data_IF_097333853952
#
_entry.id   IF_097333853952
#
_cell.length_a   1.000
_cell.length_b   1.000
_cell.length_c   1.000
_cell.angle_alpha   90.00
_cell.angle_beta   90.00
_cell.angle_gamma   90.00
#
_symmetry.space_group_name_H-M   'P 1'
#
loop_
_entity.id
_entity.type
_entity.pdbx_description
1 polymer ?
#
# COMPACT_ATOMS: atom_id res chain seq x y z
N UNK A 1 -4.91 11.22 13.99
CA UNK A 1 -4.17 10.76 12.72
C UNK A 1 -3.29 9.48 12.56
N UNK A 2 -3.41 8.11 12.81
CA UNK A 2 -2.93 7.11 13.20
C UNK A 2 -1.86 7.17 11.30
N UNK A 3 -0.95 7.25 11.48
CA UNK A 3 0.37 6.98 10.23
C UNK A 3 0.09 5.64 9.66
N UNK A 4 0.02 4.63 10.29
CA UNK A 4 -0.20 3.05 10.26
C UNK A 4 -1.24 2.62 10.69
N UNK A 5 -1.95 1.39 10.04
CA UNK A 5 -3.27 0.70 10.76
C UNK A 5 -2.40 -0.41 10.15
N UNK A 6 -3.18 -1.42 10.75
CA UNK A 6 -2.91 -3.11 10.68
C UNK A 6 -4.47 -3.75 9.78
N UNK A 7 -4.51 -4.37 8.67
CA UNK A 7 -5.42 -4.91 7.63
C UNK A 7 -4.75 -6.27 7.86
N UNK A 8 -5.39 -7.40 8.15
CA UNK A 8 -5.41 -8.95 8.15
C UNK A 8 -4.09 -9.16 8.85
N UNK A 9 -3.49 -8.79 10.14
CA UNK A 9 -1.99 -8.98 10.75
C UNK A 9 -1.50 -8.22 9.81
N UNK A 10 -1.51 -7.54 8.70
CA UNK A 10 -0.36 -6.80 7.96
C UNK A 10 -0.55 -5.23 8.38
N UNK A 11 0.89 -4.56 8.89
CA UNK A 11 1.14 -3.28 8.94
C UNK A 11 1.32 -2.70 7.76
N UNK A 12 0.27 -1.72 6.89
CA UNK A 12 0.02 -0.58 6.15
C UNK A 12 0.22 0.49 6.99
N UNK A 13 0.83 1.52 5.70
CA UNK A 13 1.23 2.72 6.08
C UNK A 13 0.76 3.88 5.46
N UNK A 14 0.03 4.74 6.18
CA UNK A 14 -0.74 5.95 5.36
C UNK A 14 0.01 6.87 4.17
N UNK A 15 -0.37 6.85 3.13
CA UNK A 15 0.33 7.69 2.20
C UNK A 15 0.45 8.84 2.19
N UNK A 16 0.11 9.43 3.16
CA UNK A 16 0.24 11.05 3.71
C UNK A 16 -0.97 12.14 2.46
N UNK A 17 -1.46 11.09 2.08
CA UNK A 17 -2.54 12.01 1.25
C UNK A 17 -4.06 11.83 1.36
N UNK A 18 -4.79 12.75 1.99
CA UNK A 18 -6.20 12.67 2.03
C UNK A 18 -6.96 12.98 0.63
N UNK A 19 -7.60 12.06 0.23
CA UNK A 19 -8.45 11.99 -1.13
C UNK A 19 -10.12 12.45 -1.11
N UNK A 20 -10.60 13.37 -1.52
CA UNK A 20 -11.94 13.78 -1.67
C UNK A 20 -12.95 13.14 -2.84
N UNK A 21 -12.17 12.44 -3.72
CA UNK A 21 -12.52 12.10 -4.56
C UNK A 21 -12.39 10.63 -5.21
N UNK A 22 -13.52 9.64 -4.97
CA UNK A 22 -13.19 7.92 -4.71
C UNK A 22 -12.52 7.82 -6.26
N UNK A 23 -12.92 8.50 -7.30
CA UNK A 23 -12.41 8.18 -8.62
C UNK A 23 -10.54 8.66 -8.83
N UNK A 24 -10.29 9.17 -8.07
CA UNK A 24 -8.54 9.73 -7.68
C UNK A 24 -8.12 8.79 -6.87
N UNK A 25 -8.61 9.05 -5.46
CA UNK A 25 -8.37 7.34 -4.78
C UNK A 25 -7.93 6.21 -5.87
N UNK A 26 -8.86 5.78 -6.34
CA UNK A 26 -8.82 4.65 -7.28
C UNK A 26 -7.67 4.29 -8.34
N UNK A 27 -7.90 5.91 -8.63
CA UNK A 27 -6.54 5.71 -9.83
C UNK A 27 -5.31 5.39 -9.03
N UNK A 28 -5.24 6.50 -8.06
CA UNK A 28 -3.68 6.18 -7.40
C UNK A 28 -3.23 4.56 -6.61
N UNK A 29 -4.84 3.94 -6.02
CA UNK A 29 -4.72 2.32 -5.32
C UNK A 29 -4.20 1.79 -6.86
N UNK A 30 -4.65 2.03 -7.62
CA UNK A 30 -3.72 0.90 -8.69
C UNK A 30 -2.58 1.48 -9.81
N UNK A 31 -2.17 2.54 -9.21
CA UNK A 31 -0.54 2.96 -9.56
C UNK A 31 0.18 2.00 -8.40
N UNK A 32 -0.04 1.95 -6.80
CA UNK A 32 0.40 1.67 -6.10
C UNK A 32 0.71 -0.30 -5.91
N UNK A 33 -0.64 -0.41 -6.51
CA UNK A 33 -0.63 -1.93 -7.26
C UNK A 33 0.62 -2.61 -8.14
N UNK A 34 0.28 -1.37 -9.18
CA UNK A 34 1.35 -1.73 -10.13
C UNK A 34 2.89 -1.82 -9.90
N UNK A 35 3.07 -0.41 -8.99
CA UNK A 35 4.13 -0.65 -8.46
C UNK A 35 4.57 -1.47 -7.04
N UNK A 36 4.15 -2.88 -7.39
CA UNK A 36 3.90 -4.14 -6.45
C UNK A 36 3.66 -3.46 -4.95
N UNK A 37 2.80 -2.59 -4.74
CA UNK A 37 2.41 -2.27 -3.18
C UNK A 37 0.72 -3.40 -3.37
N UNK A 38 0.63 -3.83 -1.96
CA UNK A 38 -0.88 -4.02 -1.50
C UNK A 38 -1.18 -2.78 -1.08
N UNK A 39 -2.62 -2.34 -1.56
CA UNK A 39 -3.26 -1.33 -1.13
C UNK A 39 -4.84 -1.38 -0.22
N UNK A 40 -4.94 -0.97 0.66
CA UNK A 40 -5.84 -0.84 1.53
C UNK A 40 -6.69 0.48 1.45
N UNK A 41 -7.92 0.82 1.18
CA UNK A 41 -8.79 1.74 1.03
C UNK A 41 -9.86 2.17 2.33
N UNK A 42 -9.75 3.47 3.12
CA UNK A 42 -10.36 3.48 4.28
C UNK A 42 -11.32 4.90 3.72
N UNK A 43 -12.49 4.90 4.21
CA UNK A 43 -12.98 5.70 4.11
C UNK A 43 -13.74 6.84 5.58
N UNK A 44 -13.93 7.71 6.06
CA UNK A 44 -13.95 7.72 7.32
C UNK A 44 -14.24 9.55 7.27
N UNK A 45 -15.11 10.12 7.75
CA UNK A 45 -16.06 11.37 7.76
C UNK A 45 -16.23 11.72 6.30
N UNK A 46 -16.25 11.18 5.27
CA UNK A 46 -16.94 11.60 3.71
C UNK A 46 -14.82 11.61 3.37
N UNK A 47 -13.81 11.79 3.87
CA UNK A 47 -12.43 11.49 3.33
C UNK A 47 -11.95 10.09 3.23
N UNK A 48 -11.16 9.91 2.14
CA UNK A 48 -10.65 9.08 1.52
C UNK A 48 -9.05 8.80 1.44
N UNK A 49 -8.77 7.66 2.38
CA UNK A 49 -7.29 7.58 2.62
C UNK A 49 -6.81 6.06 2.02
N UNK A 50 -5.60 6.11 2.08
CA UNK A 50 -4.86 4.94 1.02
C UNK A 50 -3.69 4.71 2.19
N UNK A 51 -3.64 3.50 2.51
CA UNK A 51 -2.92 2.31 3.24
C UNK A 51 -2.18 1.55 2.12
N UNK A 52 -0.85 1.98 1.92
CA UNK A 52 0.31 1.35 1.32
C UNK A 52 1.09 0.13 1.77
N UNK A 53 1.90 -1.44 1.70
CA UNK A 53 2.44 -1.72 1.97
C UNK A 53 3.00 -2.42 0.65
N UNK A 54 4.69 -2.04 0.86
CA UNK A 54 5.15 -2.67 -0.03
C UNK A 54 5.35 -4.65 0.15
N UNK A 55 4.88 -5.21 -0.98
CA UNK A 55 5.47 -6.70 -1.06
C UNK A 55 6.15 -7.30 -1.71
N UNK A 56 7.52 -7.17 -1.23
CA UNK A 56 8.95 -8.05 -1.32
C UNK A 56 8.11 -8.93 -2.12
N UNK A 57 8.48 -8.79 -3.61
CA UNK A 57 8.62 -10.20 -4.23
C UNK A 57 9.89 -10.68 -4.38
N UNK A 58 9.67 -11.90 -3.15
CA UNK A 58 10.70 -12.92 -3.12
C UNK A 58 12.27 -13.10 -4.48
N UNK A 59 12.94 -12.56 -4.47
CA UNK A 59 13.90 -12.90 -5.53
C UNK A 59 14.58 -13.79 -5.23
N UNK A 60 14.19 -14.29 -6.06
CA UNK A 60 15.42 -16.19 -6.34
C UNK A 60 16.46 -15.37 -6.58
N UNK A 61 17.81 -15.05 -5.57
CA UNK A 61 18.95 -15.09 -6.01
C UNK A 61 19.88 -16.01 -6.00
N UNK A 62 19.58 -17.09 -7.04
CA UNK A 62 20.26 -18.11 -7.85
C UNK A 62 22.02 -17.64 -7.21
N UNK A 63 22.51 -17.32 -6.15
CA UNK A 63 24.04 -17.42 -5.80
C UNK A 63 24.06 -18.87 -5.25
N UNK A 64 24.98 -19.07 -6.13
CA UNK A 64 25.42 -20.75 -5.08
C UNK A 64 26.80 -19.91 -4.64
N UNK A 65 26.84 -20.73 -3.38
CA UNK A 65 28.15 -20.00 -2.64
C UNK A 65 29.25 -20.43 -2.87
N UNK A 66 30.23 -19.16 -2.91
CA UNK A 66 31.80 -19.43 -3.53
C UNK A 66 32.37 -20.56 -2.94
N UNK A 67 33.25 -21.38 -3.63
CA UNK A 67 33.48 -22.46 -3.64
C UNK A 67 35.02 -22.26 -2.41
#
# INVERSE_FOLDING_TARGET
MELARVFDGKKFMWDGRVYTDEKERREMAQKYKDDGFEVEMIEEGGEYFLFTRRVVKEVVVEGAPPI
#
